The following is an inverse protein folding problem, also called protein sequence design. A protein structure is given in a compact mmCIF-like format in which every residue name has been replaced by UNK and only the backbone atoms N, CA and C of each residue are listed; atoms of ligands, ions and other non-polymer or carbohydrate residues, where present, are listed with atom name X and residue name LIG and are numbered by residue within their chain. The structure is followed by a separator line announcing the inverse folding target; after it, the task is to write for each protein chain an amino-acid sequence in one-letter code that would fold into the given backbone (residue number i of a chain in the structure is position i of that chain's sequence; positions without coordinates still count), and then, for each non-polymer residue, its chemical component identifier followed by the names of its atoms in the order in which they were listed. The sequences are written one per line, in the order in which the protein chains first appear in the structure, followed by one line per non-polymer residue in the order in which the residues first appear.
data_IF_712666799847
#
_entry.id   IF_712666799847
#
_cell.length_a   1.000
_cell.length_b   1.000
_cell.length_c   1.000
_cell.angle_alpha   90.00
_cell.angle_beta   90.00
_cell.angle_gamma   90.00
#
_symmetry.space_group_name_H-M   'P 1'
#
loop_
_entity.id
_entity.type
_entity.pdbx_description
1 polymer ?
#
# COMPACT_ATOMS: atom_id res chain seq x y z
N UNK A 1 4.92 -5.13 -23.87
CA UNK A 1 5.65 -6.37 -22.98
C UNK A 1 4.04 -5.83 -21.27
N UNK A 2 3.52 -7.00 -21.63
CA UNK A 2 2.47 -7.04 -20.39
C UNK A 2 2.75 -7.56 -19.93
N UNK A 3 2.63 -7.16 -18.28
CA UNK A 3 2.60 -6.96 -16.51
C UNK A 3 2.72 -8.69 -16.26
N UNK A 4 2.79 -9.68 -16.04
CA UNK A 4 2.78 -10.98 -15.00
C UNK A 4 1.27 -10.33 -14.10
N UNK A 5 -0.05 -10.89 -14.88
CA UNK A 5 -1.41 -11.16 -13.94
C UNK A 5 -0.20 -11.91 -12.76
N UNK A 6 -0.33 -11.23 -11.50
CA UNK A 6 -0.23 -12.62 -10.74
C UNK A 6 -1.44 -13.56 -10.45
N UNK A 7 -0.70 -14.75 -10.68
CA UNK A 7 -1.64 -15.76 -10.51
C UNK A 7 -2.80 -15.95 -10.02
N UNK A 8 -4.08 -16.56 -9.90
CA UNK A 8 -5.24 -16.75 -9.33
C UNK A 8 -4.92 -17.21 -7.64
N UNK A 9 -4.52 -16.11 -6.66
CA UNK A 9 -4.53 -15.94 -5.18
C UNK A 9 -3.18 -15.82 -5.18
N UNK A 10 -2.62 -15.23 -5.76
CA UNK A 10 -1.42 -14.12 -5.43
C UNK A 10 -1.40 -12.88 -5.13
N UNK A 11 -0.77 -12.30 -4.00
CA UNK A 11 -0.66 -11.22 -3.49
C UNK A 11 0.21 -10.21 -3.62
N UNK A 12 0.36 -8.83 -4.67
CA UNK A 12 1.75 -8.18 -5.05
C UNK A 12 2.04 -7.62 -3.70
N UNK A 13 3.18 -7.19 -3.24
CA UNK A 13 3.91 -7.06 -2.43
C UNK A 13 5.05 -5.44 -2.94
N UNK A 14 4.94 -4.67 -1.85
CA UNK A 14 5.82 -2.97 -1.84
C UNK A 14 6.51 -3.11 -0.80
N UNK A 15 7.38 -2.61 -0.95
CA UNK A 15 8.36 -2.47 0.26
C UNK A 15 9.11 -0.83 0.30
N UNK A 16 8.85 -0.39 1.28
CA UNK A 16 9.55 1.44 1.94
C UNK A 16 11.35 0.78 1.68
N UNK A 17 11.71 1.04 1.02
CA UNK A 17 13.40 0.71 0.51
C UNK A 17 14.38 1.63 2.07
N UNK A 18 15.44 1.50 1.73
CA UNK A 18 16.49 1.52 2.89
C UNK A 18 16.06 2.32 4.23
N UNK A 19 15.07 1.37 4.76
CA UNK A 19 14.59 1.15 6.47
C UNK A 19 16.00 0.52 7.18
N UNK A 20 16.43 0.87 8.35
CA UNK A 20 17.19 0.12 8.91
C UNK A 20 16.21 -0.61 10.39
N UNK A 21 16.55 -1.19 11.19
CA UNK A 21 16.27 -1.42 12.33
C UNK A 21 15.76 -0.33 13.40
N UNK A 22 16.63 0.95 12.78
CA UNK A 22 16.47 2.60 13.70
C UNK A 22 15.44 2.88 12.98
N UNK A 23 14.30 2.85 12.09
CA UNK A 23 13.36 2.97 12.02
C UNK A 23 12.37 3.24 12.73
N UNK A 24 11.13 4.97 12.62
CA UNK A 24 10.39 4.65 13.52
C UNK A 24 9.47 3.48 13.22
N UNK A 25 8.72 3.30 14.49
CA UNK A 25 8.10 1.78 14.24
C UNK A 25 6.91 1.91 13.91
N UNK A 26 5.97 2.78 13.80
CA UNK A 26 4.77 2.97 13.03
C UNK A 26 5.16 4.00 11.81
N UNK A 27 6.00 3.39 10.85
CA UNK A 27 6.71 3.71 9.48
C UNK A 27 6.12 2.18 8.99
N UNK A 28 5.29 2.47 7.87
CA UNK A 28 4.91 1.59 6.74
C UNK A 28 5.99 0.94 6.03
N UNK A 29 6.69 -0.33 6.38
CA UNK A 29 7.68 -1.22 5.63
C UNK A 29 6.98 -1.66 4.51
N UNK A 30 5.80 -2.39 4.86
CA UNK A 30 5.65 -3.75 3.20
C UNK A 30 4.32 -3.27 3.78
N UNK A 31 3.49 -3.22 2.28
CA UNK A 31 2.34 -2.95 1.93
C UNK A 31 1.69 -3.86 0.54
N UNK A 32 0.77 -4.22 0.80
CA UNK A 32 0.29 -4.87 -0.64
C UNK A 32 -0.28 -4.35 -1.55
N UNK A 33 0.11 -4.58 -2.69
CA UNK A 33 -0.81 -4.33 -3.65
C UNK A 33 -0.98 -2.80 -4.53
N UNK A 34 0.23 -1.90 -4.27
CA UNK A 34 0.33 -1.05 -4.41
C UNK A 34 -0.30 -0.90 -5.99
N UNK A 35 -0.54 0.44 -7.04
CA UNK A 35 -0.99 0.21 -8.17
C UNK A 35 0.33 0.89 -8.91
N UNK A 36 1.33 1.15 -8.22
CA UNK A 36 2.83 1.99 -9.00
C UNK A 36 4.33 2.20 -7.63
N UNK A 37 5.11 2.12 -7.59
CA UNK A 37 6.32 2.06 -6.90
C UNK A 37 6.35 4.11 -6.29
N UNK A 38 5.26 4.35 -5.80
CA UNK A 38 5.39 5.78 -5.31
C UNK A 38 5.03 5.89 -4.37
N UNK A 39 5.40 7.65 -3.85
CA UNK A 39 5.22 7.86 -2.09
C UNK A 39 4.98 9.02 -2.69
N UNK A 40 3.26 9.67 -1.67
CA UNK A 40 2.29 8.42 -1.09
C UNK A 40 2.49 7.06 -2.08
N UNK A 41 2.31 5.96 -1.75
CA UNK A 41 1.69 4.77 -2.37
C UNK A 41 -0.13 4.99 -2.63
N UNK A 42 -0.73 4.42 -4.02
CA UNK A 42 -1.57 4.58 -4.43
C UNK A 42 -2.49 3.01 -4.50
N UNK A 43 -3.77 2.87 -4.51
CA UNK A 43 -4.57 1.42 -5.37
C UNK A 43 -5.38 1.97 -5.42
N UNK A 44 -5.59 0.92 -6.59
CA UNK A 44 -7.26 1.56 -7.78
C UNK A 44 -8.26 0.61 -6.85
N UNK A 45 -9.29 1.62 -5.66
CA UNK A 45 -10.44 1.04 -4.64
C UNK A 45 -11.50 0.87 -6.41
N UNK A 46 -11.88 0.89 -7.33
CA UNK A 46 -12.80 0.78 -8.27
C UNK A 46 -12.47 -0.33 -8.48
N UNK A 47 -11.47 -1.25 -8.56
CA UNK A 47 -11.45 -2.77 -9.17
C UNK A 47 -11.44 -3.91 -7.66
N UNK A 48 -11.81 -3.44 -7.06
CA UNK A 48 -11.96 -4.17 -5.34
C UNK A 48 -12.11 -5.56 -5.39
N UNK A 49 -11.51 -6.70 -5.04
CA UNK A 49 -11.65 -8.56 -5.42
C UNK A 49 -11.15 -8.59 -6.78
N UNK A 50 -11.51 -7.77 -7.69
CA UNK A 50 -10.46 -8.25 -8.99
C UNK A 50 -9.56 -8.68 -8.84
N UNK A 51 -8.79 -8.96 -9.46
CA UNK A 51 -7.35 -9.86 -9.62
C UNK A 51 -6.79 -9.42 -11.05
N UNK A 52 -5.92 -8.17 -10.52
CA UNK A 52 -5.49 -7.19 -11.19
C UNK A 52 -4.88 -6.42 -10.28
N UNK A 53 -3.26 -5.82 -10.53
CA UNK A 53 -2.71 -5.19 -10.03
C UNK A 53 -3.57 -3.89 -9.48
N UNK A 54 -2.73 -3.32 -8.21
CA UNK A 54 -3.23 -2.04 -7.37
C UNK A 54 -4.72 -2.02 -6.76
N UNK A 55 -5.34 -3.25 -6.73
CA UNK A 55 -6.43 -3.40 -6.28
C UNK A 55 -6.58 -3.73 -5.12
N UNK A 56 -7.72 -3.35 -4.24
CA UNK A 56 -7.75 -3.50 -3.24
C UNK A 56 -8.81 -4.71 -2.78
N UNK A 57 -8.59 -5.03 -1.22
CA UNK A 57 -9.72 -5.96 -0.89
C UNK A 57 -11.12 -5.04 -0.99
N UNK A 58 -12.42 -6.05 -0.81
CA UNK A 58 -13.78 -5.29 -0.63
C UNK A 58 -13.73 -4.48 0.46
N UNK A 59 -14.49 -3.70 0.01
CA UNK A 59 -14.57 -2.46 0.56
C UNK A 59 -13.56 -1.23 0.79
N UNK A 60 -12.75 -1.27 -0.68
CA UNK A 60 -11.51 -0.16 -0.36
C UNK A 60 -10.00 -0.41 0.46
N UNK A 61 -9.83 -1.75 1.28
CA UNK A 61 -9.43 -1.98 1.93
C UNK A 61 -7.74 -2.66 1.71
N UNK A 62 -6.94 -2.34 2.68
CA UNK A 62 -5.73 -2.94 2.21
C UNK A 62 -4.92 -3.05 3.81
N UNK A 63 -3.93 -4.21 3.75
CA UNK A 63 -2.77 -4.98 4.51
C UNK A 63 -1.57 -3.88 4.13
N UNK A 64 -1.06 -3.43 5.77
CA UNK A 64 0.24 -2.43 5.42
C UNK A 64 1.04 -3.16 7.12
N UNK A 65 1.83 -3.91 6.99
CA UNK A 65 2.69 -3.70 8.14
C UNK A 65 3.88 -2.97 7.88
N UNK A 66 4.29 -2.83 9.78
CA UNK A 66 4.81 -1.61 10.19
C UNK A 66 6.42 -1.90 10.06
N UNK A 67 7.10 -0.96 10.86
CA UNK A 67 8.51 -1.25 10.83
C UNK A 67 8.95 -2.36 12.68
N UNK A 68 7.95 -1.52 13.67
CA UNK A 68 8.06 -2.37 14.78
C UNK A 68 7.21 -3.42 14.71
N UNK A 69 6.76 -4.23 13.72
CA UNK A 69 6.15 -5.51 13.39
C UNK A 69 4.68 -5.65 13.35
N UNK A 70 4.05 -4.95 14.06
CA UNK A 70 2.26 -4.70 13.79
C UNK A 70 2.03 -4.62 12.68
N UNK A 71 1.01 -4.84 12.17
CA UNK A 71 0.53 -5.00 10.90
C UNK A 71 -1.15 -4.65 11.16
N UNK A 72 -1.74 -3.63 10.13
CA UNK A 72 -2.66 -2.67 10.10
C UNK A 72 -3.82 -2.76 8.63
N UNK A 73 -5.18 -3.40 8.54
CA UNK A 73 -5.97 -2.77 7.64
C UNK A 73 -6.28 -1.16 7.49
N UNK A 74 -5.85 -0.81 6.12
CA UNK A 74 -5.70 0.28 6.15
C UNK A 74 -7.03 0.69 4.82
N UNK A 75 -7.77 1.35 5.27
CA UNK A 75 -9.30 2.12 4.56
C UNK A 75 -8.78 3.03 3.28
N UNK A 76 -9.07 3.11 2.44
CA UNK A 76 -9.10 3.90 0.72
C UNK A 76 -9.82 4.94 1.26
N UNK A 77 -9.46 6.60 1.28
CA UNK A 77 -10.24 7.60 1.46
C UNK A 77 -11.73 7.48 -0.02
N UNK A 78 -11.63 7.01 -0.35
CA UNK A 78 -12.79 6.60 -1.94
C UNK A 78 -12.74 5.35 -2.47
N UNK A 79 -13.50 4.70 -1.84
CA UNK A 79 -13.67 3.84 -2.42
C UNK A 79 -14.40 4.01 -3.73
N UNK A 80 -14.06 3.17 -4.78
CA UNK A 80 -14.52 3.54 -6.25
C UNK A 80 -13.64 3.93 -7.13
N UNK A 81 -12.64 4.83 -6.94
CA UNK A 81 -11.93 5.24 -7.42
C UNK A 81 -10.66 5.04 -7.96
N UNK A 82 -10.00 5.23 -8.99
CA UNK A 82 -9.13 4.38 -9.76
C UNK A 82 -7.52 4.42 -9.40
N UNK A 83 -7.69 5.89 -8.46
CA UNK A 83 -6.28 5.75 -7.70
C UNK A 83 -6.68 7.00 -6.69
N UNK A 84 -6.95 5.66 -4.85
CA UNK A 84 -6.97 6.60 -3.83
C UNK A 84 -6.02 5.77 -3.26
N UNK A 85 -5.74 7.19 -2.26
CA UNK A 85 -4.98 7.28 -0.43
C UNK A 85 -5.68 7.01 0.04
N UNK A 86 -5.15 6.29 1.26
CA UNK A 86 -5.68 6.09 2.30
C UNK A 86 -6.25 6.93 3.53
N UNK A 87 -7.36 6.37 3.93
CA UNK A 87 -8.30 8.00 4.86
C UNK A 87 -7.23 8.28 5.74
N UNK A 88 -6.81 9.71 6.19
CA UNK A 88 -5.97 9.93 6.80
C UNK A 88 -6.63 9.91 8.20
N UNK A 89 -5.68 9.96 9.35
CA UNK A 89 -5.84 9.93 10.54
C UNK A 89 -6.45 11.56 11.17
N UNK A 90 -6.44 11.27 12.85
CA UNK A 90 -7.54 12.52 13.41
C UNK A 90 -5.89 13.75 12.88
N UNK A 91 -4.85 13.62 12.57
CA UNK A 91 -4.05 14.60 12.00
C UNK A 91 -4.20 15.16 10.35
N UNK A 92 -5.24 14.85 9.96
CA UNK A 92 -5.71 14.89 8.39
C UNK A 92 -4.52 13.78 7.30
N UNK A 93 -3.60 13.36 8.15
CA UNK A 93 -2.85 12.45 7.47
C UNK A 93 -2.33 10.54 7.64
N UNK A 94 -2.87 10.20 6.26
CA UNK A 94 -2.55 9.11 6.52
C UNK A 94 -1.95 8.45 7.07
N UNK A 95 -1.36 7.09 7.29
CA UNK A 95 -0.21 6.35 7.97
C UNK A 95 1.11 6.44 7.19
N UNK A 96 1.28 6.65 5.87
CA UNK A 96 2.37 6.87 4.71
C UNK A 96 2.69 8.23 5.05
N UNK A 97 1.95 9.39 4.74
CA UNK A 97 2.42 10.79 4.91
C UNK A 97 2.50 11.21 6.66
N UNK A 98 2.12 10.44 7.54
CA UNK A 98 2.76 10.47 8.70
C UNK A 98 4.03 9.67 8.91
N UNK A 99 4.42 9.02 8.52
CA UNK A 99 5.34 8.01 8.75
C UNK A 99 6.44 9.59 8.21
N UNK A 100 6.65 9.39 6.13
CA UNK A 100 7.76 10.16 5.97
C UNK A 100 6.81 11.43 4.86
N UNK A 101 7.47 12.21 4.27
CA UNK A 101 7.70 12.99 3.29
C UNK A 101 7.57 12.66 2.00
N UNK A 102 8.69 12.02 2.24
CA UNK A 102 9.14 11.09 1.02
C UNK A 102 9.80 9.37 1.12
N UNK A 103 9.53 8.80 0.14
CA UNK A 103 10.64 7.25 0.09
C UNK A 103 10.58 6.50 -1.60
N UNK A 104 11.86 6.13 -1.37
CA UNK A 104 11.60 5.15 -2.24
C UNK A 104 10.81 3.45 -1.89
N UNK A 105 10.10 3.52 -3.02
CA UNK A 105 9.25 2.01 -3.16
C UNK A 105 9.99 0.99 -3.68
N UNK A 106 10.18 0.05 -2.97
CA UNK A 106 10.71 -1.67 -4.22
C UNK A 106 9.32 -1.98 -4.80
N UNK A 107 9.31 -2.42 -6.00
CA UNK A 107 8.05 -3.26 -6.27
C UNK A 107 8.70 -4.76 -6.25
N UNK A 108 8.15 -5.79 -5.46
CA UNK A 108 8.62 -6.62 -5.22
C UNK A 108 7.83 -8.10 -6.06
N UNK A 109 8.60 -7.81 -7.68
CA UNK A 109 8.32 -8.61 -8.59
C UNK A 109 8.43 -10.21 -7.63
N UNK A 110 8.11 -11.37 -8.62
CA UNK A 110 8.16 -12.79 -8.43
C UNK A 110 9.48 -13.42 -9.23
#
# INVERSE_FOLDING_TARGET
IGEPVLGRGENHWMLTAGQTDAAPGRLPLVFENGLTPSWPPLWNAAVDGQAVRGRTWGGGKVLVVMADGSAEVVRMEEVGSAASQPEGGASGKDVFQSALRSAQVLDVED
#
